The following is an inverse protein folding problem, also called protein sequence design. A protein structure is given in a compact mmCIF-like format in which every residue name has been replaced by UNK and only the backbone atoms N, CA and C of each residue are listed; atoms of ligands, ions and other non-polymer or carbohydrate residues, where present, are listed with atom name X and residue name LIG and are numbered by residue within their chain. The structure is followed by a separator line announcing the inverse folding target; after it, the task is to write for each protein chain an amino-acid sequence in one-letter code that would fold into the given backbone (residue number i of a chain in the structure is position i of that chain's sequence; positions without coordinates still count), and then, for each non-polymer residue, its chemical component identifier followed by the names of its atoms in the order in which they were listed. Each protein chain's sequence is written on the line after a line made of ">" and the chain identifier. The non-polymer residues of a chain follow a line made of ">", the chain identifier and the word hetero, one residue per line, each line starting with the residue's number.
data_IF_371194920983
#
_entry.id   IF_371194920983
#
_cell.length_a   1.000
_cell.length_b   1.000
_cell.length_c   1.000
_cell.angle_alpha   90.00
_cell.angle_beta   90.00
_cell.angle_gamma   90.00
#
_symmetry.space_group_name_H-M   'P 1'
#
loop_
_entity.id
_entity.type
_entity.pdbx_description
1 polymer ?
#
# COMPACT_ATOMS: atom_id res chain seq x y z
N UNK A 1 26.77 -5.91 6.36
CA UNK A 1 25.32 -6.32 6.63
C UNK A 1 24.97 -5.55 5.66
N UNK A 2 24.87 -5.59 4.48
CA UNK A 2 23.84 -4.35 3.57
C UNK A 2 23.61 -5.55 2.18
N UNK A 3 22.10 -5.42 1.94
CA UNK A 3 21.68 -5.82 0.63
C UNK A 3 21.00 -7.08 0.63
N UNK A 4 19.68 -7.45 1.11
CA UNK A 4 19.01 -8.71 0.51
C UNK A 4 17.99 -7.11 -1.02
N UNK A 5 18.53 -6.88 -1.64
CA UNK A 5 18.01 -6.32 -2.75
C UNK A 5 16.59 -7.16 -3.23
N UNK A 6 15.59 -6.97 -3.09
CA UNK A 6 14.06 -7.20 -3.35
C UNK A 6 13.79 -6.86 -4.51
N UNK A 7 14.11 -7.57 -5.84
CA UNK A 7 13.83 -7.23 -6.93
C UNK A 7 12.52 -5.99 -7.42
N UNK A 8 12.84 -5.11 -7.15
CA UNK A 8 11.58 -3.99 -7.47
C UNK A 8 11.30 -3.90 -9.30
N UNK A 9 10.38 -4.38 -9.07
CA UNK A 9 9.59 -4.73 -10.67
C UNK A 9 8.98 -2.76 -10.49
N UNK A 10 8.90 -2.70 -11.68
CA UNK A 10 8.86 -1.41 -11.74
C UNK A 10 7.53 -1.36 -12.04
N UNK A 11 6.31 -0.29 -12.08
CA UNK A 11 5.20 -0.18 -12.03
C UNK A 11 4.45 -0.05 -13.83
N UNK A 12 5.46 0.31 -14.74
CA UNK A 12 5.50 0.52 -15.93
C UNK A 12 5.52 -1.29 -16.57
N UNK A 13 5.39 -1.97 -16.01
CA UNK A 13 6.13 -3.56 -16.66
C UNK A 13 4.86 -3.76 -16.93
N UNK A 14 4.43 -4.02 -18.21
CA UNK A 14 3.76 -4.48 -19.14
C UNK A 14 3.07 -5.74 -18.66
N UNK A 15 3.44 -6.80 -18.10
CA UNK A 15 3.39 -8.31 -17.57
C UNK A 15 3.15 -7.96 -16.64
N UNK A 16 2.94 -6.90 -15.55
CA UNK A 16 2.16 -6.76 -14.22
C UNK A 16 0.60 -7.08 -14.07
N UNK A 17 0.57 -7.96 -13.40
CA UNK A 17 -0.92 -8.32 -13.31
C UNK A 17 -1.36 -7.33 -12.73
N UNK A 18 -2.76 -7.31 -12.91
CA UNK A 18 -3.30 -6.12 -11.84
C UNK A 18 -4.10 -6.47 -10.54
N UNK A 19 -3.66 -5.40 -9.73
CA UNK A 19 -4.09 -5.68 -8.14
C UNK A 19 -5.38 -6.36 -7.95
N UNK A 20 -5.39 -7.28 -7.23
CA UNK A 20 -6.93 -8.78 -7.02
C UNK A 20 -7.61 -7.18 -6.57
N UNK A 21 -8.39 -7.81 -6.47
CA UNK A 21 -9.93 -7.05 -6.12
C UNK A 21 -9.86 -7.41 -4.70
N UNK A 22 -10.66 -6.91 -3.79
CA UNK A 22 -10.82 -6.91 -2.69
C UNK A 22 -12.05 -5.99 -1.93
N UNK A 23 -12.63 -6.75 -0.67
CA UNK A 23 -13.01 -5.74 0.17
C UNK A 23 -12.96 -5.56 1.53
N UNK A 24 -13.15 -4.88 2.04
CA UNK A 24 -12.34 -4.92 3.59
C UNK A 24 -13.29 -4.03 4.52
N UNK A 25 -13.66 -4.53 5.43
CA UNK A 25 -13.94 -4.01 6.93
C UNK A 25 -12.91 -2.89 7.43
N UNK A 26 -13.19 -1.41 7.63
CA UNK A 26 -13.29 -0.56 8.07
C UNK A 26 -12.99 -0.23 9.52
N UNK A 27 -12.07 0.36 10.67
CA UNK A 27 -12.56 0.19 11.94
C UNK A 27 -13.95 0.81 12.64
N UNK A 28 -14.41 1.67 11.54
CA UNK A 28 -15.57 1.97 11.93
C UNK A 28 -17.02 1.43 11.69
N UNK A 29 -17.08 0.51 10.92
CA UNK A 29 -17.39 -0.49 10.44
C UNK A 29 -17.54 -1.01 9.01
N UNK A 30 -17.36 0.55 8.40
CA UNK A 30 -17.78 0.51 6.82
C UNK A 30 -16.98 -0.31 5.80
N UNK A 31 -17.99 -0.96 4.28
CA UNK A 31 -16.72 -1.87 3.71
C UNK A 31 -16.26 -0.56 3.14
N UNK A 32 -15.36 -1.38 2.66
CA UNK A 32 -14.39 -0.96 1.79
C UNK A 32 -14.12 -1.39 0.67
N UNK A 33 -13.83 -1.01 -0.92
CA UNK A 33 -13.66 -2.00 -2.01
C UNK A 33 -12.66 -1.12 -2.61
N UNK A 34 -11.66 -2.24 -3.41
CA UNK A 34 -10.47 -1.44 -3.88
C UNK A 34 -11.20 -0.89 -5.17
N UNK A 35 -12.44 -1.73 -6.02
CA UNK A 35 -13.25 -0.65 -7.06
C UNK A 35 -13.70 0.51 -6.87
N UNK A 36 -14.01 1.05 -5.53
CA UNK A 36 -14.21 2.49 -5.07
C UNK A 36 -12.95 3.32 -5.40
N UNK A 37 -11.58 3.35 -5.57
CA UNK A 37 -10.55 3.81 -6.05
C UNK A 37 -10.03 4.06 -7.12
N UNK A 38 -10.94 3.74 -8.29
CA UNK A 38 -10.62 3.00 -9.68
C UNK A 38 -10.07 4.37 -10.57
N UNK A 39 -9.36 4.56 -11.16
CA UNK A 39 -9.14 6.09 -11.71
C UNK A 39 -8.05 6.88 -10.72
N UNK A 40 -7.67 6.43 -9.43
CA UNK A 40 -7.08 7.09 -8.84
C UNK A 40 -6.08 6.24 -8.58
N UNK A 41 -4.79 7.34 -8.32
CA UNK A 41 -3.34 6.59 -7.56
C UNK A 41 -3.48 6.13 -6.26
N UNK A 42 -3.22 4.78 -5.84
CA UNK A 42 -3.51 4.54 -4.68
C UNK A 42 -1.94 3.95 -3.44
N UNK A 43 -1.82 4.88 -2.68
CA UNK A 43 -1.02 3.61 -1.82
C UNK A 43 -1.42 2.89 -0.69
N UNK A 44 -1.16 1.61 -0.60
CA UNK A 44 -1.18 1.01 0.25
C UNK A 44 -0.14 0.42 1.37
N UNK A 45 -0.21 1.45 2.46
CA UNK A 45 0.77 0.97 3.47
C UNK A 45 0.51 0.17 4.34
N UNK A 46 1.06 -1.02 4.56
CA UNK A 46 1.00 -2.21 6.02
C UNK A 46 1.90 -2.18 6.85
N UNK A 47 1.07 -1.76 7.85
CA UNK A 47 2.19 -1.37 9.00
C UNK A 47 1.40 -1.72 10.63
N UNK A 48 1.99 -1.83 11.68
CA UNK A 48 1.11 -1.79 13.05
C UNK A 48 2.01 -0.82 13.74
N UNK A 49 1.36 -0.52 15.16
CA UNK A 49 2.07 -0.01 16.21
C UNK A 49 3.16 -0.48 16.70
N UNK A 50 3.38 -1.99 16.67
CA UNK A 50 5.11 -1.65 17.14
C UNK A 50 6.30 -1.98 16.11
N UNK A 51 5.69 -1.53 15.06
CA UNK A 51 6.51 -1.22 13.45
C UNK A 51 7.11 0.28 13.68
N UNK A 52 8.58 0.11 14.39
CA UNK A 52 8.88 1.42 14.53
C UNK A 52 9.52 2.13 13.51
N UNK A 53 10.20 1.58 12.35
CA UNK A 53 10.71 2.22 10.91
C UNK A 53 9.50 2.75 10.13
N UNK A 54 8.36 1.87 10.13
CA UNK A 54 7.16 2.53 9.88
C UNK A 54 6.39 3.50 10.25
N UNK A 55 6.87 3.68 11.73
CA UNK A 55 6.08 5.12 12.58
C UNK A 55 6.90 6.15 11.68
N UNK A 56 8.43 6.10 11.61
CA UNK A 56 9.11 7.52 11.07
C UNK A 56 8.95 7.58 9.65
N UNK A 57 7.88 6.46 9.34
CA UNK A 57 8.00 6.69 7.61
C UNK A 57 6.57 7.69 7.63
N UNK A 58 5.39 7.34 8.32
CA UNK A 58 4.18 7.86 8.12
C UNK A 58 3.33 9.35 7.54
N UNK A 59 4.43 10.22 8.86
CA UNK A 59 4.36 11.90 9.06
C UNK A 59 4.53 12.11 7.37
N UNK A 60 6.01 11.48 6.33
CA UNK A 60 6.26 12.04 5.02
C UNK A 60 4.74 11.46 4.11
N UNK A 61 3.81 10.42 4.30
CA UNK A 61 2.49 10.11 3.92
C UNK A 61 1.80 10.77 3.80
N UNK A 62 1.25 11.26 5.08
CA UNK A 62 0.26 12.71 5.28
C UNK A 62 0.63 13.94 4.61
N UNK A 63 1.78 14.21 4.27
CA UNK A 63 1.78 15.43 3.34
C UNK A 63 1.96 15.75 2.03
N UNK A 64 1.40 14.55 1.25
CA UNK A 64 1.24 13.84 -0.07
C UNK A 64 -0.13 14.69 -0.29
#
# INVERSE_FOLDING_TARGET
>A
MHQAQAHVKSASDPDQPLAPDFTLTALNGQKLSLADYKGKVVLLDFWATWCGPCRIEIPGFIEL
#
